data_IF_550964830329
#
_entry.id   IF_550964830329
#
_cell.length_a   1.000
_cell.length_b   1.000
_cell.length_c   1.000
_cell.angle_alpha   90.00
_cell.angle_beta   90.00
_cell.angle_gamma   90.00
#
_symmetry.space_group_name_H-M   'P 1'
#
loop_
_entity.id
_entity.type
_entity.pdbx_description
1 polymer ?
#
# COMPACT_ATOMS: atom_id res chain seq x y z
N UNK A 1 -71.45 -28.96 -26.90
CA UNK A 1 -70.69 -28.53 -26.08
C UNK A 1 -69.90 -27.24 -26.83
N UNK A 2 -70.47 -25.94 -27.11
CA UNK A 2 -70.21 -24.64 -27.31
C UNK A 2 -68.82 -24.12 -26.58
N UNK A 3 -67.78 -24.17 -26.85
CA UNK A 3 -67.08 -23.28 -25.91
C UNK A 3 -66.71 -21.93 -26.52
N UNK A 4 -66.90 -20.96 -25.26
CA UNK A 4 -66.98 -19.55 -25.59
C UNK A 4 -65.45 -18.99 -25.77
N UNK A 5 -64.99 -18.03 -26.97
CA UNK A 5 -64.08 -17.79 -26.93
C UNK A 5 -63.10 -16.72 -26.16
N UNK A 6 -62.40 -17.32 -25.43
CA UNK A 6 -61.79 -16.32 -24.22
C UNK A 6 -61.47 -14.74 -25.09
N UNK A 7 -62.59 -13.72 -24.91
CA UNK A 7 -61.85 -12.64 -25.20
C UNK A 7 -60.20 -12.40 -24.76
N UNK A 8 -59.00 -12.35 -26.18
CA UNK A 8 -57.93 -11.57 -25.74
C UNK A 8 -58.06 -9.83 -25.28
N UNK A 9 -57.68 -9.88 -24.02
CA UNK A 9 -57.83 -8.50 -23.71
C UNK A 9 -56.81 -7.75 -24.73
N UNK A 10 -56.65 -6.94 -25.49
CA UNK A 10 -55.56 -6.06 -26.17
C UNK A 10 -54.64 -5.31 -25.03
N UNK A 11 -53.43 -5.27 -25.03
CA UNK A 11 -52.70 -4.74 -24.46
C UNK A 11 -52.55 -3.03 -24.83
N UNK A 12 -53.18 -2.34 -24.61
CA UNK A 12 -52.83 -0.97 -25.13
C UNK A 12 -51.63 0.07 -24.32
N UNK A 13 -51.26 0.86 -25.63
CA UNK A 13 -49.99 1.84 -25.33
C UNK A 13 -49.86 2.24 -24.47
N UNK A 14 -50.66 2.55 -23.70
CA UNK A 14 -50.84 3.47 -22.47
C UNK A 14 -50.18 2.76 -21.05
N UNK A 15 -51.04 1.34 -21.50
CA UNK A 15 -49.99 0.66 -20.20
C UNK A 15 -49.17 -0.07 -20.34
N UNK A 16 -48.35 -0.40 -21.29
CA UNK A 16 -46.70 -0.21 -21.58
C UNK A 16 -46.26 0.77 -21.21
N UNK A 17 -46.57 1.66 -21.42
CA UNK A 17 -45.84 3.72 -21.16
C UNK A 17 -45.93 3.34 -20.00
N UNK A 18 -46.77 3.43 -18.97
CA UNK A 18 -46.82 3.68 -17.77
C UNK A 18 -45.75 2.23 -17.14
N UNK A 19 -45.74 0.88 -17.64
CA UNK A 19 -44.77 0.00 -17.09
C UNK A 19 -43.43 0.07 -17.19
N UNK A 20 -43.06 1.16 -18.51
CA UNK A 20 -41.67 1.38 -18.62
C UNK A 20 -41.65 3.14 -17.87
N UNK A 21 -42.35 3.48 -17.51
CA UNK A 21 -41.87 4.33 -16.63
C UNK A 21 -41.76 4.19 -15.70
N UNK A 22 -42.45 3.49 -14.79
CA UNK A 22 -42.26 2.97 -13.61
C UNK A 22 -41.13 1.96 -13.61
N UNK A 23 -40.52 1.20 -14.31
CA UNK A 23 -39.77 0.21 -14.38
C UNK A 23 -37.85 1.51 -14.22
N UNK A 24 -38.20 2.15 -15.31
CA UNK A 24 -37.40 3.93 -15.42
C UNK A 24 -36.80 4.11 -13.85
N UNK A 25 -38.10 4.82 -13.13
CA UNK A 25 -37.92 5.50 -11.73
C UNK A 25 -37.65 4.04 -10.73
N UNK A 26 -37.68 3.16 -10.76
CA UNK A 26 -37.25 1.78 -10.19
C UNK A 26 -35.74 2.08 -10.68
N UNK A 27 -35.34 2.12 -11.63
CA UNK A 27 -33.94 1.37 -11.70
C UNK A 27 -33.08 2.91 -11.42
N UNK A 28 -33.79 3.93 -11.95
CA UNK A 28 -33.16 5.09 -11.57
C UNK A 28 -32.81 5.42 -10.13
N UNK A 29 -33.57 4.88 -9.32
CA UNK A 29 -33.65 4.82 -7.83
C UNK A 29 -32.58 4.01 -7.00
N UNK A 30 -32.19 2.87 -8.01
CA UNK A 30 -31.71 1.59 -7.36
C UNK A 30 -30.33 1.87 -7.85
N UNK A 31 -29.57 2.13 -8.83
CA UNK A 31 -28.58 2.36 -9.36
C UNK A 31 -27.39 2.85 -8.38
N UNK A 32 -27.89 4.40 -8.25
CA UNK A 32 -26.90 4.96 -7.11
C UNK A 32 -27.17 4.27 -5.81
N UNK A 33 -27.60 3.32 -5.54
CA UNK A 33 -28.04 2.93 -4.13
C UNK A 33 -27.32 1.06 -4.41
N UNK A 34 -27.08 0.99 -5.74
CA UNK A 34 -25.93 -0.27 -6.07
C UNK A 34 -24.55 -0.01 -6.00
N UNK A 35 -24.43 1.27 -6.62
CA UNK A 35 -22.81 1.96 -6.11
C UNK A 35 -22.45 1.97 -5.11
N UNK A 36 -23.02 2.76 -4.27
CA UNK A 36 -23.20 2.92 -2.62
C UNK A 36 -22.79 1.61 -1.98
N UNK A 37 -23.13 0.85 -2.48
CA UNK A 37 -23.50 -0.60 -1.65
C UNK A 37 -21.96 -1.45 -1.86
N UNK A 38 -21.75 -1.38 -3.35
CA UNK A 38 -20.38 -2.15 -3.82
C UNK A 38 -19.37 -1.44 -3.14
N UNK A 39 -19.26 0.20 -3.21
CA UNK A 39 -18.44 0.86 -2.55
C UNK A 39 -18.00 0.31 -0.90
N UNK A 40 -19.04 0.13 -0.62
CA UNK A 40 -19.09 -0.40 1.00
C UNK A 40 -18.21 -1.36 0.88
N UNK A 41 -19.29 -2.48 0.15
CA UNK A 41 -18.30 -3.76 0.44
C UNK A 41 -17.06 -4.06 -0.30
N UNK A 42 -16.25 -3.11 -0.79
CA UNK A 42 -15.24 -2.61 -1.77
C UNK A 42 -14.70 -2.18 -0.24
N UNK A 43 -14.54 -1.91 0.13
CA UNK A 43 -14.37 -1.31 1.61
C UNK A 43 -14.09 -1.96 2.77
N UNK A 44 -15.12 -2.65 2.76
CA UNK A 44 -14.99 -3.45 4.14
C UNK A 44 -14.38 -4.80 3.76
N UNK A 45 -13.75 -4.72 2.19
CA UNK A 45 -13.30 -6.33 1.94
C UNK A 45 -11.62 -5.26 1.81
N UNK A 46 -11.34 -4.20 1.72
CA UNK A 46 -10.02 -3.69 1.46
C UNK A 46 -9.62 -3.80 3.74
N UNK A 47 -10.57 -3.38 4.53
CA UNK A 47 -9.93 -3.42 5.75
C UNK A 47 -9.78 -4.81 6.24
N UNK A 48 -10.39 -6.15 5.81
CA UNK A 48 -10.37 -7.37 5.84
C UNK A 48 -8.60 -7.87 5.95
N UNK A 49 -8.56 -7.27 4.35
CA UNK A 49 -6.95 -7.25 3.55
C UNK A 49 -6.29 -6.70 5.01
N UNK A 50 -5.74 -5.71 5.08
CA UNK A 50 -5.43 -4.94 6.24
C UNK A 50 -5.25 -5.83 7.22
N UNK A 51 -6.49 -6.42 7.96
CA UNK A 51 -6.11 -7.15 9.30
C UNK A 51 -5.56 -8.22 9.22
N UNK A 52 -6.13 -8.94 8.04
CA UNK A 52 -5.24 -10.33 7.84
C UNK A 52 -4.00 -9.96 7.68
N UNK A 53 -2.95 -9.16 7.02
CA UNK A 53 -1.96 -8.67 6.56
C UNK A 53 -1.45 -8.43 8.21
N UNK A 54 -2.34 -7.29 8.68
CA UNK A 54 -1.80 -7.02 10.04
C UNK A 54 -1.26 -8.27 11.03
N UNK A 55 -2.32 -9.45 11.03
CA UNK A 55 -2.24 -10.42 11.93
C UNK A 55 -1.25 -11.09 11.06
N UNK A 56 -0.85 -11.63 9.86
CA UNK A 56 0.32 -11.82 9.66
C UNK A 56 1.37 -11.39 9.84
N UNK A 57 1.67 -9.96 9.93
CA UNK A 57 2.92 -9.30 10.08
C UNK A 57 3.42 -9.70 11.81
N UNK A 58 2.67 -9.72 12.39
CA UNK A 58 2.58 -10.49 14.09
C UNK A 58 2.78 -11.63 13.97
N UNK A 59 2.50 -12.77 13.51
CA UNK A 59 2.81 -13.63 13.57
C UNK A 59 4.08 -13.84 13.15
N UNK A 60 4.37 -13.10 11.93
CA UNK A 60 6.00 -13.47 11.73
C UNK A 60 6.63 -12.76 12.43
N UNK A 61 6.76 -11.94 13.20
CA UNK A 61 7.20 -11.32 14.43
C UNK A 61 7.68 -12.28 14.88
N UNK A 62 6.41 -12.44 15.83
CA UNK A 62 6.55 -13.67 17.37
C UNK A 62 7.56 -14.52 16.54
N UNK A 63 7.81 -15.21 15.70
CA UNK A 63 8.24 -16.44 15.16
C UNK A 63 9.45 -15.94 15.14
N UNK A 64 9.91 -14.96 14.37
CA UNK A 64 11.44 -14.48 13.94
C UNK A 64 11.96 -13.43 15.04
N UNK A 65 11.55 -12.71 15.99
CA UNK A 65 11.89 -11.68 16.59
C UNK A 65 11.91 -10.26 16.09
N UNK A 66 11.46 -9.64 15.33
CA UNK A 66 11.44 -8.61 14.56
C UNK A 66 10.00 -8.68 13.29
N UNK A 67 10.01 -7.04 13.18
CA UNK A 67 9.39 -7.33 11.58
C UNK A 67 9.86 -7.40 10.30
N UNK A 68 9.69 -8.06 9.40
CA UNK A 68 10.99 -8.10 7.97
C UNK A 68 10.99 -6.52 7.95
N UNK A 69 12.30 -6.39 7.22
CA UNK A 69 12.69 -4.58 6.71
C UNK A 69 11.65 -4.89 5.20
N UNK A 70 11.27 -3.73 4.90
CA UNK A 70 10.77 -3.23 3.69
C UNK A 70 11.36 -4.02 2.39
N UNK A 71 12.70 -3.87 1.93
CA UNK A 71 13.42 -4.81 1.06
C UNK A 71 14.41 -5.08 2.30
N UNK A 72 14.57 -6.74 1.36
CA UNK A 72 15.52 -7.40 2.11
C UNK A 72 16.00 -8.45 0.88
N UNK A 73 17.01 -9.10 1.09
CA UNK A 73 17.57 -10.22 0.41
C UNK A 73 19.22 -10.41 1.15
N UNK A 74 19.44 -11.30 1.54
CA UNK A 74 20.34 -12.43 1.78
C UNK A 74 20.10 -13.64 2.37
N UNK A 75 20.11 -14.79 1.48
CA UNK A 75 19.82 -16.27 1.96
C UNK A 75 19.87 -16.25 3.66
N UNK A 76 19.04 -16.53 4.13
CA UNK A 76 19.12 -16.99 5.56
C UNK A 76 20.37 -18.17 5.78
N UNK A 77 21.95 -17.51 6.31
CA UNK A 77 22.67 -18.14 6.75
C UNK A 77 24.01 -18.30 5.56
N UNK A 78 23.59 -17.09 4.72
CA UNK A 78 25.17 -16.86 3.63
C UNK A 78 25.46 -15.29 4.21
N UNK A 79 27.08 -15.01 4.08
CA UNK A 79 27.49 -13.85 4.45
C UNK A 79 27.59 -13.10 3.40
N UNK A 80 27.47 -13.49 1.83
CA UNK A 80 27.94 -13.17 0.83
C UNK A 80 26.93 -11.76 0.22
N UNK A 81 27.16 -10.60 1.00
CA UNK A 81 26.80 -9.40 0.52
C UNK A 81 27.78 -8.98 -1.19
N UNK A 82 28.12 -9.84 -1.58
CA UNK A 82 28.77 -9.86 -2.68
C UNK A 82 27.65 -10.16 -3.89
N UNK A 83 27.76 -8.44 -4.27
CA UNK A 83 27.46 -8.55 -6.06
C UNK A 83 25.92 -8.98 -6.75
N UNK A 84 25.12 -9.34 -6.14
CA UNK A 84 23.88 -9.41 -6.60
C UNK A 84 22.67 -8.69 -6.09
N UNK A 85 22.29 -7.54 -6.73
CA UNK A 85 21.47 -6.96 -6.85
C UNK A 85 20.20 -6.90 -6.71
N UNK A 86 19.50 -8.48 -7.05
CA UNK A 86 18.44 -9.21 -6.94
C UNK A 86 17.81 -9.25 -5.73
N UNK A 87 19.15 -9.20 -4.75
CA UNK A 87 18.60 -9.72 -3.15
C UNK A 87 18.10 -8.29 -2.19
N UNK A 88 18.85 -7.74 -2.72
CA UNK A 88 18.24 -6.35 -1.20
C UNK A 88 16.67 -5.34 -1.96
N UNK A 89 16.40 -6.36 -2.99
CA UNK A 89 14.92 -5.77 -2.89
C UNK A 89 13.31 -6.35 -2.95
N UNK A 90 13.83 -7.69 -2.07
CA UNK A 90 12.63 -8.62 -2.40
C UNK A 90 12.08 -7.70 -1.38
N UNK A 91 10.12 -7.51 -1.71
CA UNK A 91 9.60 -6.86 -0.22
C UNK A 91 9.25 -8.20 0.96
N UNK A 92 9.34 -7.19 1.77
CA UNK A 92 8.96 -7.80 3.56
C UNK A 92 7.21 -8.39 3.03
N UNK A 93 6.85 -7.90 2.62
CA UNK A 93 5.79 -8.68 1.81
C UNK A 93 5.64 -10.48 1.55
N UNK A 94 6.49 -10.82 0.86
CA UNK A 94 6.80 -12.22 0.37
C UNK A 94 7.38 -13.36 1.74
N UNK A 95 8.07 -12.33 2.67
CA UNK A 95 8.23 -12.96 3.89
C UNK A 95 6.87 -13.98 4.89
N UNK A 96 5.79 -13.05 4.87
CA UNK A 96 4.44 -13.26 5.38
C UNK A 96 3.85 -13.84 4.73
N UNK A 97 3.90 -14.32 3.53
CA UNK A 97 2.80 -15.90 2.93
C UNK A 97 2.45 -16.95 3.25
N UNK A 98 3.67 -17.43 4.14
CA UNK A 98 2.98 -19.01 5.00
C UNK A 98 2.04 -18.04 5.80
N UNK A 99 1.93 -16.94 6.45
CA UNK A 99 0.99 -16.57 7.87
C UNK A 99 -0.68 -16.31 6.68
N UNK A 100 -0.74 -16.41 5.21
CA UNK A 100 -1.85 -15.52 4.83
C UNK A 100 -1.88 -16.78 3.78
N UNK A 101 -1.72 -18.17 4.31
CA UNK A 101 -2.50 -19.60 3.47
C UNK A 101 -2.05 -18.80 1.89
N UNK A 102 -0.62 -18.76 1.90
CA UNK A 102 0.07 -18.67 0.70
C UNK A 102 1.04 -19.29 0.76
N UNK A 103 1.36 -20.32 1.74
CA UNK A 103 2.82 -21.25 1.88
C UNK A 103 3.68 -21.68 0.69
N UNK A 104 2.52 -22.26 -0.38
CA UNK A 104 2.82 -22.91 -1.70
C UNK A 104 3.82 -21.67 -2.52
N UNK A 105 3.07 -20.54 -2.77
CA UNK A 105 3.62 -19.44 -3.02
C UNK A 105 4.99 -19.27 -2.50
N UNK A 106 5.20 -18.86 -1.42
CA UNK A 106 6.42 -18.53 -0.42
C UNK A 106 7.90 -19.78 -1.01
N UNK A 107 7.22 -20.69 -0.76
CA UNK A 107 8.22 -22.11 -1.16
C UNK A 107 8.34 -22.51 -2.83
N UNK A 108 7.68 -21.89 -4.02
CA UNK A 108 7.92 -22.07 -5.77
C UNK A 108 9.04 -20.21 -5.46
N UNK A 109 9.03 -19.24 -4.67
CA UNK A 109 9.78 -18.37 -4.69
C UNK A 109 11.32 -18.82 -4.15
N UNK A 110 11.27 -19.04 -3.03
CA UNK A 110 12.39 -19.53 -1.69
C UNK A 110 13.36 -20.49 -1.97
N UNK A 111 12.21 -21.78 -2.58
CA UNK A 111 12.93 -22.86 -3.12
C UNK A 111 13.51 -22.85 -4.54
N UNK A 112 13.39 -22.14 -5.03
CA UNK A 112 13.54 -22.04 -6.70
C UNK A 112 15.06 -22.11 -6.73
N UNK A 113 15.73 -22.81 -7.96
CA UNK A 113 16.80 -22.96 -7.84
C UNK A 113 18.08 -21.21 -8.25
N UNK A 114 17.31 -20.70 -8.85
CA UNK A 114 17.97 -19.49 -9.55
C UNK A 114 17.94 -18.54 -8.57
N UNK A 115 16.64 -18.21 -7.30
CA UNK A 115 16.53 -17.65 -6.48
C UNK A 115 17.45 -17.88 -5.50
N UNK A 116 17.70 -19.40 -4.90
CA UNK A 116 18.72 -20.01 -4.41
C UNK A 116 20.34 -19.42 -4.48
N UNK A 117 20.38 -19.89 -5.88
CA UNK A 117 21.81 -19.65 -6.39
C UNK A 117 22.43 -18.83 -6.88
N UNK A 118 21.58 -17.43 -6.53
CA UNK A 118 22.00 -16.23 -7.10
C UNK A 118 21.78 -15.36 -8.10
N UNK A 119 21.22 -16.86 -8.76
CA UNK A 119 20.69 -16.06 -10.69
C UNK A 119 20.17 -15.34 -11.33
N UNK A 120 19.03 -15.92 -10.59
CA UNK A 120 17.59 -14.77 -10.68
C UNK A 120 16.65 -14.68 -10.01
N UNK A 121 15.23 -14.49 -10.42
CA UNK A 121 14.56 -14.45 -8.92
C UNK A 121 14.22 -12.72 -8.64
N UNK A 122 14.29 -12.18 -9.24
CA UNK A 122 15.00 -10.66 -9.69
C UNK A 122 12.94 -10.15 -9.15
N UNK A 123 12.69 -9.33 -8.61
CA UNK A 123 11.50 -8.89 -8.23
C UNK A 123 10.65 -8.13 -9.67
N UNK A 124 11.68 -7.83 -10.89
CA UNK A 124 10.99 -7.18 -11.77
C UNK A 124 11.57 -7.81 -13.01
N UNK A 125 11.87 -9.35 -12.57
CA UNK A 125 11.58 -10.29 -13.90
C UNK A 125 10.45 -11.12 -13.95
N UNK A 126 9.81 -10.59 -15.07
CA UNK A 126 8.33 -11.06 -15.51
C UNK A 126 8.83 -12.47 -16.19
N UNK A 127 9.94 -12.89 -16.12
CA UNK A 127 9.52 -14.54 -16.41
C UNK A 127 9.82 -15.52 -15.65
N UNK A 128 9.86 -15.05 -14.37
CA UNK A 128 9.57 -15.40 -13.10
C UNK A 128 8.62 -16.01 -12.83
N UNK A 129 7.84 -16.87 -13.02
CA UNK A 129 6.40 -17.54 -12.94
C UNK A 129 5.87 -16.79 -11.74
N UNK A 130 6.54 -17.25 -10.63
CA UNK A 130 5.82 -17.00 -8.98
C UNK A 130 4.97 -16.10 -8.62
N UNK A 131 6.07 -14.46 -9.78
CA UNK A 131 5.48 -13.43 -9.53
C UNK A 131 4.75 -12.99 -9.78
N UNK A 132 3.79 -13.59 -11.04
CA UNK A 132 2.68 -13.58 -11.70
C UNK A 132 1.56 -13.96 -10.94
N UNK A 133 1.38 -14.66 -9.71
CA UNK A 133 0.57 -15.26 -9.19
C UNK A 133 -0.33 -14.15 -8.15
N UNK A 134 -1.37 -13.45 -8.18
CA UNK A 134 -2.11 -12.56 -7.72
C UNK A 134 -2.84 -13.19 -6.50
N UNK A 135 -1.77 -12.69 -5.24
CA UNK A 135 -2.45 -12.91 -4.06
C UNK A 135 -3.81 -11.47 -3.33
N UNK A 136 -4.91 -12.50 -3.15
CA UNK A 136 -6.34 -12.02 -3.29
C UNK A 136 -5.76 -10.80 -2.12
N UNK A 137 -5.87 -11.54 -1.11
CA UNK A 137 -5.51 -10.20 0.16
C UNK A 137 -4.94 -9.12 0.04
N UNK A 138 -4.03 -8.75 -1.16
CA UNK A 138 -2.78 -8.10 -1.52
C UNK A 138 -3.72 -6.88 -1.93
N UNK A 139 -4.67 -7.42 -2.89
CA UNK A 139 -5.70 -6.99 -3.76
C UNK A 139 -7.12 -6.34 -3.22
N UNK A 140 -6.98 -4.42 -3.54
CA UNK A 140 -8.56 -3.82 -2.72
C UNK A 140 -8.98 -3.83 -3.60
N UNK A 141 -10.70 -4.48 -3.39
CA UNK A 141 -11.37 -4.42 -4.87
C UNK A 141 -11.56 -2.96 -5.21
N UNK A 142 -11.58 -2.12 -4.47
CA UNK A 142 -11.90 -0.58 -5.16
C UNK A 142 -10.77 -0.02 -6.22
N UNK A 143 -9.50 -0.83 -6.52
CA UNK A 143 -8.27 -0.54 -6.90
C UNK A 143 -8.81 -0.47 -8.85
N UNK A 144 -8.82 0.56 -9.35
CA UNK A 144 -9.09 0.99 -10.73
C UNK A 144 -8.48 1.07 -11.44
N UNK A 145 -6.69 0.77 -11.67
CA UNK A 145 -5.59 0.61 -12.07
C UNK A 145 -5.73 -0.61 -13.14
N UNK A 146 -5.58 -1.02 -14.25
CA UNK A 146 -5.02 -2.22 -14.99
C UNK A 146 -4.31 -3.03 -14.35
N UNK A 147 -3.91 -4.43 -14.50
CA UNK A 147 -2.85 -4.87 -13.74
C UNK A 147 -1.84 -5.40 -14.51
N UNK A 148 -0.47 -4.56 -14.24
CA UNK A 148 0.31 -4.74 -15.07
C UNK A 148 0.91 -6.27 -16.39
N UNK A 149 1.55 -6.11 -16.90
CA UNK A 149 1.89 -7.59 -17.94
C UNK A 149 2.53 -8.62 -17.39
N UNK A 150 2.54 -9.38 -16.71
CA UNK A 150 3.40 -10.58 -16.20
C UNK A 150 3.62 -10.53 -14.69
N UNK A 151 3.49 -9.70 -14.04
CA UNK A 151 3.49 -9.40 -12.42
C UNK A 151 2.11 -9.25 -11.77
N UNK A 152 1.75 -9.56 -10.93
CA UNK A 152 1.38 -9.67 -9.75
C UNK A 152 1.21 -8.21 -8.96
N UNK A 153 0.18 -7.62 -9.14
CA UNK A 153 0.27 -6.18 -8.47
C UNK A 153 0.26 -6.13 -6.96
N UNK A 154 0.24 -4.90 -6.12
CA UNK A 154 -0.25 -5.50 -4.78
C UNK A 154 -0.84 -3.35 -3.83
N UNK A 155 -1.79 -3.46 -3.35
CA UNK A 155 -2.25 -2.39 -2.98
C UNK A 155 -2.54 -1.89 -1.69
N UNK A 156 -1.11 -2.56 -0.89
CA UNK A 156 -1.15 -2.02 0.51
C UNK A 156 0.74 -1.61 0.49
N UNK A 157 1.05 -1.12 1.57
CA UNK A 157 2.12 -0.62 1.55
C UNK A 157 2.56 -0.46 3.62
N UNK A 158 3.75 -0.78 3.14
CA UNK A 158 4.67 -0.35 4.87
C UNK A 158 5.07 1.01 5.37
N UNK A 159 5.11 1.56 6.71
CA UNK A 159 5.34 2.30 6.78
C UNK A 159 6.72 2.45 7.13
N UNK A 160 7.40 3.49 6.25
CA UNK A 160 8.60 4.07 6.44
C UNK A 160 8.96 4.87 7.25
N UNK A 161 7.70 5.87 7.90
CA UNK A 161 7.78 7.05 8.80
C UNK A 161 7.76 8.33 8.56
N UNK A 162 8.38 9.37 8.70
CA UNK A 162 8.00 10.73 8.47
C UNK A 162 8.77 11.56 7.90
N UNK A 163 10.37 10.78 7.40
CA UNK A 163 11.69 10.89 6.42
C UNK A 163 11.23 11.12 4.92
N UNK A 164 11.71 11.56 3.92
CA UNK A 164 12.01 11.48 2.82
C UNK A 164 13.18 10.60 2.03
N UNK A 165 13.54 10.44 3.60
CA UNK A 165 15.33 9.48 3.10
C UNK A 165 15.36 8.92 4.01
N UNK A 166 14.45 7.69 4.72
CA UNK A 166 14.73 6.93 5.61
C UNK A 166 15.69 5.70 4.87
N UNK A 167 16.26 5.25 6.26
CA UNK A 167 17.82 4.33 6.08
C UNK A 167 17.13 3.33 6.97
N UNK A 168 18.67 2.08 7.30
CA UNK A 168 18.52 1.34 8.51
C UNK A 168 18.47 2.36 9.90
N UNK A 169 19.04 3.37 9.86
CA UNK A 169 19.23 4.14 10.77
C UNK A 169 18.56 5.28 11.06
N UNK A 170 18.51 6.07 10.19
CA UNK A 170 17.23 7.11 10.32
C UNK A 170 15.49 6.52 10.20
N UNK A 171 15.30 5.63 9.73
CA UNK A 171 14.03 4.88 9.68
C UNK A 171 13.35 5.49 11.04
N UNK A 172 12.21 5.66 11.03
CA UNK A 172 11.57 5.80 11.95
C UNK A 172 10.26 4.98 12.15
N UNK A 173 9.43 4.66 10.71
CA UNK A 173 8.62 4.22 10.92
C UNK A 173 8.62 2.76 11.17
N UNK A 174 7.21 1.73 11.28
CA UNK A 174 7.21 0.51 12.02
C UNK A 174 7.86 -0.81 11.63
N UNK A 175 8.22 -0.13 9.76
CA UNK A 175 9.37 -1.22 8.98
C UNK A 175 10.48 0.02 8.66
N UNK A 176 11.74 -0.49 8.85
CA UNK A 176 12.76 -0.09 8.26
C UNK A 176 13.19 -0.44 6.90
N UNK A 177 13.80 0.24 6.04
CA UNK A 177 13.88 0.42 4.77
C UNK A 177 14.97 -1.10 4.58
N UNK A 178 15.87 -1.30 5.03
CA UNK A 178 17.09 -2.41 5.32
C UNK A 178 17.28 -2.67 7.04
N UNK A 179 17.65 -3.77 6.79
CA UNK A 179 18.20 -4.13 8.26
C UNK A 179 19.07 -3.78 8.83
N UNK A 180 19.30 -3.05 10.08
CA UNK A 180 20.33 -2.64 10.75
C UNK A 180 21.81 -2.92 11.20
N UNK A 181 22.39 -4.29 10.16
CA UNK A 181 23.42 -4.73 9.99
C UNK A 181 23.02 -6.31 11.22
N UNK A 182 24.24 -7.50 10.92
CA UNK A 182 24.19 -8.48 12.28
C UNK A 182 23.94 -9.51 11.11
N UNK A 183 24.43 -10.97 12.05
CA UNK A 183 24.30 -12.60 11.63
C UNK A 183 22.92 -12.31 12.28
N UNK A 184 22.47 -13.20 12.04
CA UNK A 184 20.84 -13.53 12.45
C UNK A 184 20.88 -13.59 14.13
N UNK A 185 19.84 -13.22 14.64
CA UNK A 185 18.78 -13.06 14.25
C UNK A 185 18.52 -11.21 14.37
N UNK A 186 19.79 -10.46 14.13
CA UNK A 186 19.74 -9.63 13.69
C UNK A 186 19.19 -8.56 12.15
N UNK A 187 18.40 -9.69 11.58
CA UNK A 187 18.35 -9.27 10.00
C UNK A 187 16.68 -8.62 10.41
N UNK A 188 16.64 -8.22 11.17
CA UNK A 188 15.12 -8.10 11.14
C UNK A 188 15.05 -6.81 12.09
N UNK A 189 14.05 -6.14 11.46
CA UNK A 189 13.58 -4.80 11.49
C UNK A 189 13.24 -4.89 13.39
N UNK A 190 12.33 -3.34 13.62
CA UNK A 190 12.03 -3.08 15.03
C UNK A 190 10.62 -4.35 15.00
N UNK A 191 11.01 -4.25 16.62
CA UNK A 191 9.97 -5.07 17.30
C UNK A 191 8.60 -4.53 17.50
N UNK A 192 7.32 -4.67 17.50
CA UNK A 192 6.02 -4.11 18.24
C UNK A 192 6.44 -3.73 19.46
N UNK A 193 7.12 -4.42 20.42
CA UNK A 193 7.93 -3.86 21.62
C UNK A 193 8.44 -2.83 21.71
N UNK A 194 9.16 -2.58 20.49
CA UNK A 194 10.17 -1.29 20.24
C UNK A 194 9.42 -0.20 19.91
N UNK A 195 8.03 -0.05 19.39
CA UNK A 195 7.18 1.32 19.72
C UNK A 195 6.46 1.88 20.53
N UNK A 196 7.69 2.50 21.43
CA UNK A 196 7.54 3.34 22.25
C UNK A 196 6.51 4.59 22.07
N UNK A 197 5.90 4.91 20.85
CA UNK A 197 4.98 5.94 20.97
C UNK A 197 3.89 5.10 21.17
N UNK A 198 3.30 3.68 21.18
CA UNK A 198 2.90 3.08 21.43
C UNK A 198 2.14 2.43 20.16
N UNK A 199 1.70 1.28 20.22
CA UNK A 199 1.32 0.36 18.96
C UNK A 199 -0.12 0.83 18.28
N UNK A 200 -1.11 1.09 19.44
CA UNK A 200 -2.18 1.65 18.66
C UNK A 200 -2.09 3.12 17.96
N UNK A 201 -1.26 3.41 18.15
CA UNK A 201 -0.54 5.00 17.49
C UNK A 201 0.32 5.28 16.58
N UNK A 202 1.23 3.93 16.48
CA UNK A 202 1.88 3.56 15.07
C UNK A 202 1.21 2.88 14.00
N UNK A 203 1.10 3.95 12.80
CA UNK A 203 1.01 3.09 11.65
C UNK A 203 1.79 1.57 11.15
N UNK A 204 1.35 0.73 10.63
CA UNK A 204 1.71 -0.09 10.42
C UNK A 204 1.50 -0.62 8.59
N UNK A 205 0.68 -0.62 8.30
CA UNK A 205 0.54 -0.94 6.79
C UNK A 205 -0.77 0.56 6.78
N UNK A 206 -0.93 0.26 5.31
CA UNK A 206 -2.11 1.55 4.49
C UNK A 206 -2.16 0.98 2.89
N UNK A 207 -3.21 1.54 2.65
CA UNK A 207 -3.77 1.48 1.33
C UNK A 207 -2.88 2.35 0.14
N UNK A 208 -2.52 1.83 -0.70
CA UNK A 208 -1.88 2.47 -1.83
C UNK A 208 -2.89 2.14 -3.13
N UNK A 209 -3.15 3.44 -3.63
CA UNK A 209 -3.24 3.62 -5.47
C UNK A 209 -2.78 3.12 -5.95
N UNK A 210 -2.31 2.46 -7.40
CA UNK A 210 -1.60 2.26 -8.56
C UNK A 210 -1.48 3.72 -9.30
N UNK A 211 -0.58 4.38 -9.82
CA UNK A 211 -0.48 5.04 -10.76
C UNK A 211 0.99 5.92 -10.28
N UNK A 212 1.09 6.80 -11.60
CA UNK A 212 2.53 7.54 -11.65
C UNK A 212 2.79 8.68 -10.80
N UNK A 213 3.68 8.52 -10.65
CA UNK A 213 4.65 9.84 -9.82
C UNK A 213 4.89 11.17 -10.71
N UNK A 214 4.82 12.10 -9.30
CA UNK A 214 6.13 13.24 -9.78
C UNK A 214 7.45 13.34 -9.44
N UNK A 215 8.29 14.27 -10.34
CA UNK A 215 9.86 13.91 -9.97
C UNK A 215 10.13 15.47 -9.19
N UNK A 216 10.75 15.78 -8.14
CA UNK A 216 11.59 16.41 -7.83
C UNK A 216 13.28 16.43 -6.91
N UNK A 217 13.97 17.04 -7.38
CA UNK A 217 14.91 16.98 -6.02
C UNK A 217 14.88 17.74 -4.97
N UNK A 218 13.62 18.79 -4.67
CA UNK A 218 13.17 19.15 -3.00
C UNK A 218 13.00 17.85 -2.29
N UNK A 219 13.55 18.33 -0.80
CA UNK A 219 13.04 17.58 0.20
C UNK A 219 12.20 18.61 0.61
N UNK A 220 11.23 19.34 0.31
CA UNK A 220 10.39 20.57 0.50
C UNK A 220 8.79 20.00 0.24
N UNK A 221 7.83 19.43 0.82
CA UNK A 221 6.92 18.78 1.11
C UNK A 221 5.76 19.75 -0.47
N UNK A 222 5.79 21.17 0.07
CA UNK A 222 4.87 22.05 -0.73
C UNK A 222 5.80 21.63 -2.65
N UNK A 223 6.64 21.53 -2.58
CA UNK A 223 7.23 21.75 -3.83
C UNK A 223 6.78 20.12 -4.57
N UNK A 224 6.79 19.03 -3.77
CA UNK A 224 5.82 17.76 -4.66
C UNK A 224 4.33 18.20 -5.04
N UNK A 225 3.77 18.89 -4.06
CA UNK A 225 2.44 19.06 -4.13
C UNK A 225 1.91 20.43 -4.86
N UNK A 226 3.02 21.00 -5.30
CA UNK A 226 2.86 22.28 -6.58
C UNK A 226 3.05 21.57 -7.98
N UNK A 227 3.43 19.90 -8.44
CA UNK A 227 4.01 19.48 -9.27
C UNK A 227 2.82 18.40 -9.57
N UNK A 228 1.65 18.21 -8.77
CA UNK A 228 0.48 17.92 -9.51
C UNK A 228 -0.55 18.56 -9.56
N UNK A 229 -1.49 18.48 -11.21
CA UNK A 229 -2.51 19.30 -11.06
C UNK A 229 -3.83 18.34 -11.26
N UNK A 230 -4.47 18.97 -9.96
CA UNK A 230 -5.68 17.92 -9.52
C UNK A 230 -6.59 17.72 -10.61
N UNK A 231 -7.00 19.23 -11.65
CA UNK A 231 -7.92 18.77 -12.65
C UNK A 231 -7.50 17.80 -13.44
N UNK A 232 -6.11 17.74 -13.94
CA UNK A 232 -5.99 16.60 -15.36
C UNK A 232 -5.70 15.51 -14.39
N UNK A 233 -5.15 15.67 -13.38
CA UNK A 233 -4.66 13.80 -12.53
C UNK A 233 -3.16 13.92 -13.04
N UNK A 234 -2.71 14.68 -13.30
CA UNK A 234 -1.12 14.42 -14.30
C UNK A 234 -0.13 15.02 -12.94
N UNK A 235 1.20 14.61 -13.69
CA UNK A 235 2.42 15.46 -12.97
C UNK A 235 3.23 16.20 -13.58
N UNK A 236 3.85 16.98 -13.49
CA UNK A 236 4.71 18.38 -14.24
C UNK A 236 5.59 17.95 -13.62
N UNK A 237 7.04 17.71 -13.79
CA UNK A 237 7.45 16.93 -14.79
C UNK A 237 6.81 15.63 -13.95
N UNK A 238 6.29 14.26 -14.69
CA UNK A 238 6.23 13.18 -14.89
C UNK A 238 7.09 12.58 -14.07
N UNK A 239 7.83 11.92 -13.16
CA UNK A 239 8.80 10.53 -13.41
C UNK A 239 8.55 10.08 -14.33
N UNK A 240 9.57 8.85 -14.73
CA UNK A 240 9.57 7.65 -15.87
C UNK A 240 7.94 6.67 -15.28
N UNK A 241 7.63 5.97 -16.68
CA UNK A 241 6.34 5.36 -16.28
C UNK A 241 6.74 4.28 -15.23
N UNK A 242 6.43 4.95 -13.77
CA UNK A 242 6.88 3.71 -12.59
C UNK A 242 5.46 3.92 -11.54
N UNK A 243 4.52 2.72 -12.17
CA UNK A 243 3.43 2.81 -11.16
C UNK A 243 3.85 1.92 -9.82
N UNK A 244 3.32 2.89 -8.82
CA UNK A 244 3.52 2.44 -7.18
C UNK A 244 2.51 1.10 -7.51
N UNK A 245 3.10 0.28 -6.38
CA UNK A 245 2.44 -1.17 -6.14
C UNK A 245 2.00 -2.01 -7.51
N UNK A 246 2.68 -1.64 -8.66
CA UNK A 246 2.40 -2.31 -9.92
C UNK A 246 3.20 -4.01 -9.65
N UNK A 247 4.23 -3.94 -8.60
CA UNK A 247 5.28 -5.36 -8.16
C UNK A 247 4.87 -5.96 -7.09
N UNK A 248 4.19 -6.73 -6.84
CA UNK A 248 4.35 -7.50 -5.75
C UNK A 248 5.58 -7.68 -4.65
N UNK A 249 6.20 -8.16 -5.20
CA UNK A 249 7.65 -9.06 -5.17
C UNK A 249 8.31 -7.76 -4.38
N UNK A 250 8.21 -6.47 -4.74
CA UNK A 250 9.56 -5.55 -5.00
C UNK A 250 9.33 -4.70 -3.86
N UNK A 251 10.47 -4.65 -2.65
CA UNK A 251 10.92 -4.10 -2.11
C UNK A 251 11.26 -2.76 -1.68
N UNK A 252 11.35 -2.05 -3.12
CA UNK A 252 11.90 -0.99 -3.39
C UNK A 252 10.52 -0.16 -3.27
N UNK A 253 11.09 1.33 -2.58
CA UNK A 253 10.07 2.08 -2.21
C UNK A 253 9.03 2.52 -2.45
N UNK A 254 8.51 3.30 -4.21
CA UNK A 254 7.72 3.38 -4.40
C UNK A 254 6.33 1.88 -4.92
N UNK A 255 6.68 0.95 -4.37
CA UNK A 255 6.50 -0.55 -4.78
C UNK A 255 5.83 -0.58 -3.42
N UNK A 256 6.74 -0.85 -2.24
CA UNK A 256 6.05 -0.97 -1.01
C UNK A 256 6.13 -0.29 0.14
N UNK A 257 7.06 0.79 0.02
CA UNK A 257 6.67 1.44 1.52
C UNK A 257 5.38 3.36 1.14
N UNK A 258 5.25 3.46 2.16
CA UNK A 258 4.45 4.99 2.45
C UNK A 258 5.07 5.49 3.62
N UNK A 259 4.71 6.89 3.64
CA UNK A 259 5.71 7.86 4.43
C UNK A 259 4.17 8.82 4.94
N UNK A 260 4.74 9.27 6.01
CA UNK A 260 3.57 10.03 6.71
C UNK A 260 3.82 12.03 6.77
N UNK A 261 4.24 12.00 5.56
CA UNK A 261 4.90 13.66 5.66
C UNK A 261 3.68 14.54 4.86
N UNK A 262 2.66 13.98 3.67
CA UNK A 262 1.59 14.44 2.67
C UNK A 262 1.00 13.64 3.46
N UNK A 263 -0.34 14.25 3.29
CA UNK A 263 -1.47 13.53 4.13
C UNK A 263 -2.17 12.14 2.95
N UNK A 264 -2.94 11.48 3.28
CA UNK A 264 -3.66 10.60 2.36
C UNK A 264 -4.11 10.89 1.47
N UNK A 265 -3.96 10.18 0.33
CA UNK A 265 -4.02 10.69 -1.57
C UNK A 265 -3.12 11.75 -2.01
N UNK A 266 -2.72 12.37 -0.99
CA UNK A 266 -1.75 13.41 -1.60
C UNK A 266 -0.56 13.49 -2.76
N UNK A 267 -0.39 14.25 -3.78
CA UNK A 267 0.53 13.43 -4.73
C UNK A 267 1.86 12.95 -4.15
N UNK A 268 2.67 12.05 -4.79
CA UNK A 268 3.68 11.33 -4.53
C UNK A 268 5.07 12.07 -5.53
N UNK A 269 6.03 11.99 -5.37
CA UNK A 269 7.08 12.27 -6.28
C UNK A 269 8.37 11.54 -5.62
N UNK A 270 9.00 11.05 -6.50
CA UNK A 270 10.75 10.81 -6.28
C UNK A 270 11.23 11.83 -6.89
N UNK A 271 12.64 11.64 -5.87
CA UNK A 271 13.39 12.58 -6.26
C UNK A 271 14.89 12.40 -7.22
N UNK A 272 14.79 11.40 -7.76
CA UNK A 272 15.70 10.62 -9.07
C UNK A 272 14.82 10.48 -10.06
N UNK A 273 14.91 10.61 -11.04
CA UNK A 273 13.90 10.02 -12.08
C UNK A 273 15.01 8.33 -12.91
N UNK A 274 14.96 8.25 -11.35
CA UNK A 274 15.96 6.05 -11.66
C UNK A 274 14.92 5.35 -10.96
N UNK A 275 15.38 3.72 -11.06
CA UNK A 275 14.21 2.75 -9.93
C UNK A 275 14.86 2.68 -8.56
N UNK A 276 15.92 3.64 -8.01
CA UNK A 276 17.20 2.95 -7.08
C UNK A 276 16.88 4.22 -6.16
N UNK A 277 16.30 5.53 -6.42
CA UNK A 277 16.31 6.34 -5.20
C UNK A 277 15.31 6.06 -3.88
N UNK A 278 15.81 5.82 -2.85
CA UNK A 278 14.54 5.87 -1.94
C UNK A 278 14.20 7.00 -1.54
N UNK A 279 14.73 8.17 -1.75
CA UNK A 279 14.25 9.43 -1.69
C UNK A 279 13.10 10.25 -2.17
N UNK A 280 12.25 10.77 -1.31
CA UNK A 280 11.04 11.33 -2.11
C UNK A 280 9.82 10.72 -0.71
N UNK A 281 8.64 11.61 -1.48
CA UNK A 281 7.34 11.33 -0.65
C UNK A 281 6.20 10.41 -1.25
N UNK A 282 6.20 9.08 -0.44
CA UNK A 282 5.45 8.08 -0.84
C UNK A 282 4.62 8.25 0.02
N UNK A 283 2.76 8.83 -0.73
CA UNK A 283 1.87 9.25 0.08
C UNK A 283 0.89 7.44 0.03
N UNK A 284 0.34 7.20 1.09
CA UNK A 284 -0.88 6.00 0.92
C UNK A 284 -1.54 6.59 0.36
N UNK A 285 -2.88 6.02 -0.81
CA UNK A 285 -3.39 6.37 -1.74
C UNK A 285 -4.64 5.09 -1.65
N UNK A 286 -5.95 5.77 -1.71
CA UNK A 286 -7.04 4.57 -2.18
C UNK A 286 -7.86 5.29 -3.02
N UNK A 287 -9.16 4.63 -3.70
CA UNK A 287 -9.84 5.40 -4.57
C UNK A 287 -11.62 5.44 -3.55
N UNK A 288 -11.41 5.05 -2.07
CA UNK A 288 -12.09 5.16 -1.06
C UNK A 288 -12.22 6.98 -1.02
N UNK A 289 -13.86 7.55 -0.75
CA UNK A 289 -13.94 8.77 -0.68
C UNK A 289 -13.78 8.84 1.13
N UNK A 290 -12.71 10.18 0.86
CA UNK A 290 -12.15 11.48 1.56
C UNK A 290 -11.07 10.59 2.62
N UNK A 291 -10.40 9.02 2.58
CA UNK A 291 -9.45 8.61 2.87
C UNK A 291 -8.63 7.65 2.30
N UNK A 292 -7.99 7.11 3.70
CA UNK A 292 -7.56 5.53 3.54
C UNK A 292 -7.72 4.96 4.52
N UNK A 293 -7.94 3.61 3.87
CA UNK A 293 -7.82 2.51 5.22
C UNK A 293 -6.67 1.65 5.58
N UNK A 294 -6.32 1.95 6.87
CA UNK A 294 -4.58 1.86 7.59
C UNK A 294 -5.00 0.86 8.93
N UNK A 295 -4.04 -0.45 8.63
CA UNK A 295 -3.31 -0.99 10.00
C UNK A 295 -2.84 -0.29 10.89
N UNK A 296 -2.57 -0.24 12.07
CA UNK A 296 -2.34 0.44 13.10
C UNK A 296 -1.14 -0.90 13.20
N UNK A 297 -0.13 -0.91 14.51
CA UNK A 297 0.60 -1.87 14.39
C UNK A 297 0.25 -2.55 15.85
N UNK A 298 -0.97 -2.19 16.45
CA UNK A 298 -1.73 -3.01 17.58
C UNK A 298 -2.67 -4.24 16.49
N UNK A 299 -2.77 -3.93 15.21
CA UNK A 299 -3.72 -5.11 14.45
C UNK A 299 -4.98 -4.74 14.42
N UNK A 300 -5.17 -3.21 15.14
CA UNK A 300 -6.37 -2.44 14.63
C UNK A 300 -6.46 -2.01 13.44
N UNK A 301 -7.75 -1.62 12.82
CA UNK A 301 -7.85 -1.34 11.07
C UNK A 301 -8.74 0.25 11.60
N UNK A 302 -8.16 1.61 10.95
CA UNK A 302 -9.02 2.27 11.03
C UNK A 302 -8.66 3.49 9.88
N UNK A 303 -9.67 3.91 9.11
CA UNK A 303 -9.76 5.07 8.45
C UNK A 303 -9.17 6.07 8.57
N UNK A 304 -8.24 6.90 8.12
CA UNK A 304 -7.78 7.91 8.36
C UNK A 304 -8.12 8.99 7.00
N UNK A 305 -8.62 10.14 6.97
CA UNK A 305 -9.35 11.47 6.45
C UNK A 305 -7.42 12.39 5.71
N UNK A 306 -8.40 12.70 4.33
CA UNK A 306 -7.58 12.88 3.68
C UNK A 306 -7.04 15.01 4.19
N UNK A 307 -8.63 14.87 5.10
CA UNK A 307 -7.99 16.16 6.28
C UNK A 307 -7.14 16.21 7.27
N UNK A 308 -6.74 14.76 7.58
CA UNK A 308 -5.74 14.77 8.75
C UNK A 308 -4.66 15.77 8.58
N UNK A 309 -3.85 16.36 9.74
CA UNK A 309 -3.47 17.34 9.92
C UNK A 309 -2.06 16.88 9.76
N UNK A 310 -1.40 17.08 8.64
CA UNK A 310 -0.22 16.75 8.15
C UNK A 310 1.21 18.22 8.53
N UNK A 311 0.99 18.80 9.53
CA UNK A 311 1.90 19.86 9.93
C UNK A 311 2.34 21.08 8.96
N UNK A 312 3.66 20.78 8.81
CA UNK A 312 4.43 21.95 8.27
C UNK A 312 5.04 21.95 6.65
N UNK A 313 3.88 21.89 5.74
CA UNK A 313 4.67 21.14 4.47
C UNK A 313 5.87 21.92 3.80
N UNK A 314 6.09 22.90 4.55
CA UNK A 314 7.51 24.07 4.07
C UNK A 314 8.79 23.11 4.84
N UNK A 315 8.77 22.35 5.83
CA UNK A 315 10.02 21.84 6.50
C UNK A 315 10.34 20.65 6.05
N UNK A 316 11.65 21.01 5.27
CA UNK A 316 12.38 19.74 4.53
C UNK A 316 12.25 18.27 5.47
N UNK A 317 11.93 17.11 4.59
CA UNK A 317 11.67 16.23 5.21
C UNK A 317 12.59 15.30 5.09
N UNK A 318 14.20 15.93 6.00
CA UNK A 318 15.77 15.25 5.92
C UNK A 318 15.65 14.72 7.21
N UNK A 319 15.87 13.36 6.63
CA UNK A 319 15.69 12.47 7.98
C UNK A 319 16.98 12.15 8.79
N UNK A 320 18.34 12.59 8.37
CA UNK A 320 19.15 13.43 9.24
C UNK A 320 19.16 14.57 10.11
N UNK A 321 17.54 15.38 9.68
CA UNK A 321 17.73 16.76 10.70
C UNK A 321 16.13 16.58 11.60
N UNK A 322 14.85 15.14 11.34
CA UNK A 322 14.44 15.15 11.91
C UNK A 322 14.30 13.84 13.01
N UNK A 323 14.46 14.69 14.45
CA UNK A 323 14.87 13.84 15.41
C UNK A 323 13.32 14.27 16.87
N UNK A 324 12.96 13.60 17.17
CA UNK A 324 12.02 13.90 18.23
C UNK A 324 10.71 14.10 17.97
N UNK A 325 9.96 14.67 18.01
CA UNK A 325 8.39 15.14 17.20
C UNK A 325 8.59 15.39 15.83
N UNK A 326 7.73 14.90 15.23
CA UNK A 326 7.61 14.78 13.96
C UNK A 326 6.78 16.58 13.83
N UNK A 327 7.23 16.94 12.67
CA UNK A 327 6.92 18.43 11.84
C UNK A 327 5.67 18.14 10.77
N UNK A 328 5.10 17.03 10.70
CA UNK A 328 3.56 16.62 10.09
C UNK A 328 3.04 16.65 11.15
N UNK A 329 2.80 16.86 12.15
CA UNK A 329 1.84 16.48 12.91
C UNK A 329 1.23 15.50 13.18
N UNK A 330 -0.10 15.38 13.52
CA UNK A 330 -1.05 14.31 13.77
C UNK A 330 -0.14 12.99 12.61
N UNK A 331 0.01 13.48 11.50
CA UNK A 331 -0.29 12.15 10.45
C UNK A 331 1.46 11.95 10.60
N UNK A 332 2.06 12.96 10.74
CA UNK A 332 3.63 12.39 10.98
C UNK A 332 3.97 11.61 12.11
N UNK A 333 3.08 11.65 13.45
CA UNK A 333 3.45 11.43 14.29
C UNK A 333 2.79 9.74 14.67
N UNK A 334 2.21 9.60 13.72
CA UNK A 334 1.14 8.65 13.47
C UNK A 334 2.12 7.51 12.76
N UNK A 335 3.03 7.72 11.81
CA UNK A 335 3.88 7.44 11.23
C UNK A 335 5.48 7.12 12.04
N UNK A 336 5.60 7.73 13.40
CA UNK A 336 6.93 6.95 14.15
C UNK A 336 6.52 5.66 14.95
N UNK A 337 7.82 5.03 15.29
CA UNK A 337 7.37 4.58 16.41
C UNK A 337 8.16 4.65 17.23
N UNK A 338 9.11 6.29 17.60
CA UNK A 338 9.78 6.77 18.71
C UNK A 338 10.28 7.88 18.67
N UNK A 339 8.64 8.55 18.05
CA UNK A 339 9.09 10.21 18.16
C UNK A 339 8.71 10.74 19.39
N UNK A 340 8.09 10.38 20.41
CA UNK A 340 7.88 10.56 21.58
C UNK A 340 6.20 11.48 21.58
N UNK A 341 5.42 11.33 20.83
CA UNK A 341 4.44 11.80 20.61
C UNK A 341 3.32 11.03 21.37
N UNK A 342 2.24 11.33 21.68
CA UNK A 342 0.88 10.53 22.31
C UNK A 342 -0.33 11.03 21.66
N UNK A 343 -0.42 10.18 20.64
CA UNK A 343 -1.85 10.82 18.97
C UNK A 343 -3.04 10.50 19.30
N UNK A 344 -3.86 11.15 18.94
CA UNK A 344 -5.62 10.62 19.23
C UNK A 344 -6.31 11.28 17.41
N UNK A 345 -7.30 10.04 17.02
CA UNK A 345 -7.60 10.27 15.95
C UNK A 345 -9.16 10.77 16.35
N UNK A 346 -9.34 11.15 17.63
CA UNK A 346 -10.80 11.23 17.80
C UNK A 346 -11.31 12.09 17.49
#
# INVERSE_FOLDING_TARGET
>A
MRQNPSARRGFTLIELLVVIAIIAILIGLLLPAVQKVREAAARSTCQNNLKQMGLAFHSFQDVNGGLPSVRYCAPIGTTNRGAAPIYDTLSGFMYVLPYIEQAPLHNAIFNHPNFKDGTSGSPWNSGFTPYATVVKTFQCPSETASPPIGLAPRNYMMNTGDTANPSATNGRGAFLVQPTSGTAPDRYGPTLQGMTDGTSNTLLLSEARRGFLGFTTSLVPSDCRALYNTSTKAYTPQAGSYDTGSRMAEGRVYYSEFRTILPPNAPRCNSRNDHESGTGFYTPGSYHTGGVNAAMSDGSVRFVRDTIAAGTETIAADGATITGFSPYGVWGAMGTRNGGEVVSID
#
